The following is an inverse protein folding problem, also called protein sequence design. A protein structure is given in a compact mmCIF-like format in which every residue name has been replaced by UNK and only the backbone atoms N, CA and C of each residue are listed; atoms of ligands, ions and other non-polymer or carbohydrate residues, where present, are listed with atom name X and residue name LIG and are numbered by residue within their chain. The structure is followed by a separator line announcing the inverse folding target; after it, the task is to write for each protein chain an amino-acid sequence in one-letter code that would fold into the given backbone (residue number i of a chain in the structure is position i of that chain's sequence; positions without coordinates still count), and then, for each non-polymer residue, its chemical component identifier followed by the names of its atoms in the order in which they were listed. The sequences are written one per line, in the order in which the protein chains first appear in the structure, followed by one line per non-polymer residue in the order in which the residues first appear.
data_IF_751907026753
#
_entry.id   IF_751907026753
#
_cell.length_a   1.000
_cell.length_b   1.000
_cell.length_c   1.000
_cell.angle_alpha   90.00
_cell.angle_beta   90.00
_cell.angle_gamma   90.00
#
_symmetry.space_group_name_H-M   'P 1'
#
loop_
_entity.id
_entity.type
_entity.pdbx_description
1 polymer ?
#
# COMPACT_ATOMS: atom_id res chain seq x y z
N UNK A 1 33.01 -5.92 9.43
CA UNK A 1 33.13 -5.69 8.55
C UNK A 1 32.22 -6.40 7.11
N UNK A 2 30.77 -6.19 7.38
CA UNK A 2 29.89 -7.52 6.76
C UNK A 2 28.60 -7.21 6.63
N UNK A 3 27.85 -5.92 6.86
CA UNK A 3 26.86 -5.08 7.18
C UNK A 3 26.51 -4.49 5.56
N UNK A 4 27.36 -4.22 4.65
CA UNK A 4 27.35 -3.22 3.74
C UNK A 4 26.28 -4.29 2.03
N UNK A 5 25.94 -5.35 2.15
CA UNK A 5 26.21 -6.02 1.42
C UNK A 5 24.22 -6.58 0.78
N UNK A 6 23.30 -5.85 1.83
CA UNK A 6 22.15 -5.48 1.12
C UNK A 6 21.73 -4.46 -0.21
N UNK A 7 22.09 -4.96 -1.54
CA UNK A 7 20.94 -3.79 -2.11
C UNK A 7 19.95 -3.39 -2.28
N UNK A 8 19.28 -3.99 -1.30
CA UNK A 8 17.54 -3.65 -1.45
C UNK A 8 17.33 -2.66 0.01
N UNK A 9 18.41 -2.16 0.68
CA UNK A 9 17.97 -1.04 1.48
C UNK A 9 17.95 0.24 0.45
N UNK A 10 18.46 0.31 -0.60
CA UNK A 10 18.30 1.76 -0.89
C UNK A 10 16.78 2.21 -1.41
N UNK A 11 15.91 1.24 -1.45
CA UNK A 11 14.69 0.89 -2.24
C UNK A 11 13.59 0.91 -1.18
N UNK A 12 13.32 2.27 -1.10
CA UNK A 12 11.76 2.24 -0.26
C UNK A 12 10.79 1.34 -0.42
N UNK A 13 10.50 0.87 0.70
CA UNK A 13 9.51 -0.44 0.10
C UNK A 13 8.62 0.70 -0.29
N UNK A 14 7.74 0.32 -1.56
CA UNK A 14 6.41 0.45 -1.95
C UNK A 14 5.48 0.37 -0.48
N UNK A 15 4.50 1.57 -0.22
CA UNK A 15 3.69 1.82 0.91
C UNK A 15 2.52 0.44 0.48
N UNK A 16 1.71 0.03 1.19
CA UNK A 16 0.67 -0.60 0.52
C UNK A 16 -0.69 0.27 -0.31
N UNK A 17 -0.87 1.63 0.12
CA UNK A 17 -1.70 2.56 -1.06
C UNK A 17 -0.76 2.84 -2.00
N UNK A 18 0.40 2.72 -2.27
CA UNK A 18 1.14 2.98 -3.51
C UNK A 18 0.77 1.95 -4.03
N UNK A 19 0.66 0.72 -4.13
CA UNK A 19 0.67 -0.44 -4.86
C UNK A 19 -1.26 -0.45 -5.40
N UNK A 20 -2.03 0.05 -4.74
CA UNK A 20 -3.37 -0.07 -4.78
C UNK A 20 -3.63 0.83 -6.16
N UNK A 21 -3.06 2.38 -5.85
CA UNK A 21 -3.04 3.34 -7.26
C UNK A 21 -2.35 2.77 -8.37
N UNK A 22 -1.65 1.81 -8.43
CA UNK A 22 -1.06 1.61 -10.01
C UNK A 22 -1.64 0.33 -10.41
N UNK A 23 -2.79 -0.16 -9.46
CA UNK A 23 -3.28 -1.70 -9.83
C UNK A 23 -4.00 -1.46 -11.53
N UNK A 24 -4.95 -0.25 -11.36
CA UNK A 24 -5.62 0.49 -12.51
C UNK A 24 -4.32 0.55 -13.98
N UNK A 25 -3.69 0.97 -13.63
CA UNK A 25 -3.08 1.13 -14.35
C UNK A 25 -1.84 -0.34 -15.01
N UNK A 26 -1.67 -0.85 -14.36
CA UNK A 26 -1.24 -2.27 -14.34
C UNK A 26 -1.65 -3.35 -15.23
N UNK A 27 -3.44 -3.03 -15.26
CA UNK A 27 -4.40 -3.98 -15.66
C UNK A 27 -4.90 -3.41 -17.27
N UNK A 28 -4.82 -1.74 -17.26
CA UNK A 28 -4.95 -1.58 -18.22
C UNK A 28 -3.35 -1.73 -19.10
N UNK A 29 -2.84 -1.71 -18.99
CA UNK A 29 -1.51 -1.89 -19.60
C UNK A 29 -1.42 -3.17 -19.82
N UNK A 30 -1.96 -4.13 -19.21
CA UNK A 30 -2.20 -5.91 -19.36
C UNK A 30 -2.97 -6.37 -20.50
N UNK A 31 -4.34 -5.36 -20.56
CA UNK A 31 -5.26 -5.44 -21.25
C UNK A 31 -4.93 -5.11 -22.76
N UNK A 32 -3.89 -4.10 -23.00
CA UNK A 32 -3.84 -3.12 -24.37
C UNK A 32 -2.04 -3.67 -24.45
N UNK A 33 -1.91 -4.53 -23.83
CA UNK A 33 0.10 -4.97 -24.21
C UNK A 33 0.52 -5.36 -24.97
N UNK A 34 -0.40 -5.88 -26.34
CA UNK A 34 0.01 -6.18 -27.84
C UNK A 34 -0.17 -4.53 -28.49
N UNK A 35 -1.17 -3.86 -27.98
CA UNK A 35 -1.39 -2.88 -28.58
C UNK A 35 0.04 -1.41 -28.52
N UNK A 36 0.20 -1.72 -27.17
CA UNK A 36 1.22 -1.22 -26.92
C UNK A 36 2.79 -1.57 -27.46
N UNK A 37 3.08 -2.81 -27.60
CA UNK A 37 3.99 -3.23 -28.27
C UNK A 37 3.77 -2.73 -29.64
N UNK A 38 2.98 -3.09 -30.40
CA UNK A 38 2.90 -2.42 -31.73
C UNK A 38 2.97 -0.94 -31.61
N UNK A 39 2.25 -0.11 -31.04
CA UNK A 39 2.61 1.21 -30.83
C UNK A 39 3.95 1.42 -30.86
N UNK A 40 4.81 1.21 -29.71
CA UNK A 40 6.06 0.82 -29.35
C UNK A 40 6.96 0.57 -30.59
N UNK A 41 6.88 -0.23 -31.27
CA UNK A 41 7.23 -0.93 -32.77
C UNK A 41 7.31 0.33 -33.76
N UNK A 42 6.04 0.73 -33.67
CA UNK A 42 5.84 1.71 -35.06
C UNK A 42 6.65 3.30 -34.47
N UNK A 43 6.31 3.80 -33.41
CA UNK A 43 7.39 4.66 -33.17
C UNK A 43 8.99 4.85 -32.83
N UNK A 44 9.38 3.44 -32.47
CA UNK A 44 10.70 3.17 -32.96
C UNK A 44 11.39 2.60 -34.25
N UNK A 45 10.31 2.38 -35.54
CA UNK A 45 10.69 2.73 -37.09
C UNK A 45 10.62 4.15 -37.73
N UNK A 46 10.59 4.84 -36.98
CA UNK A 46 10.40 6.29 -37.13
C UNK A 46 11.33 6.88 -36.88
N UNK A 47 12.15 8.21 -37.16
CA UNK A 47 13.02 9.16 -37.12
C UNK A 47 12.86 9.92 -36.17
N UNK A 48 13.71 10.22 -35.53
CA UNK A 48 13.53 11.19 -34.21
C UNK A 48 13.69 10.79 -32.63
N UNK A 49 14.35 12.07 -31.84
CA UNK A 49 14.53 11.83 -30.46
C UNK A 49 13.41 10.61 -30.03
N UNK A 50 12.03 10.77 -30.00
CA UNK A 50 11.59 8.92 -29.25
C UNK A 50 12.07 7.38 -29.82
N UNK A 51 12.43 7.80 -30.63
CA UNK A 51 12.52 6.32 -31.28
C UNK A 51 13.76 5.39 -30.61
N UNK A 52 15.01 5.75 -30.18
CA UNK A 52 15.37 4.64 -29.04
C UNK A 52 14.78 4.83 -27.67
N UNK A 53 14.13 5.53 -27.32
CA UNK A 53 13.20 5.37 -26.31
C UNK A 53 12.65 4.51 -26.29
N UNK A 54 11.24 4.19 -27.42
CA UNK A 54 10.54 3.29 -27.91
C UNK A 54 10.88 2.15 -27.87
N UNK A 55 12.46 1.96 -28.45
CA UNK A 55 12.57 0.66 -28.80
C UNK A 55 13.42 0.23 -27.70
N UNK A 56 14.49 0.97 -26.78
CA UNK A 56 13.90 0.24 -25.37
C UNK A 56 12.82 -0.32 -24.45
N UNK A 57 11.83 0.26 -24.53
CA UNK A 57 10.49 -0.08 -24.13
C UNK A 57 10.00 -1.13 -24.50
N UNK A 58 10.08 -1.57 -25.63
CA UNK A 58 9.90 -2.11 -26.40
C UNK A 58 10.39 -3.76 -26.19
N UNK A 59 11.63 -3.78 -26.32
CA UNK A 59 13.05 -4.35 -25.33
C UNK A 59 12.10 -5.16 -24.15
N UNK A 60 12.09 -4.14 -23.04
CA UNK A 60 12.00 -4.35 -21.70
C UNK A 60 10.36 -5.21 -22.45
N UNK A 61 9.69 -5.32 -22.92
CA UNK A 61 8.62 -5.60 -23.11
C UNK A 61 8.34 -7.39 -23.29
N UNK A 62 9.41 -7.10 -24.47
CA UNK A 62 9.42 -8.80 -24.55
C UNK A 62 10.38 -9.49 -23.68
N UNK A 63 10.84 -8.89 -22.35
CA UNK A 63 10.72 -10.02 -21.70
C UNK A 63 9.98 -10.82 -20.82
N UNK A 64 9.80 -12.06 -20.84
CA UNK A 64 9.15 -12.75 -20.04
C UNK A 64 8.73 -11.82 -18.19
N UNK A 65 9.91 -11.22 -17.94
CA UNK A 65 10.32 -10.91 -16.36
C UNK A 65 9.57 -9.59 -16.38
N UNK A 66 9.34 -8.77 -17.43
CA UNK A 66 8.25 -7.66 -17.22
C UNK A 66 7.02 -7.96 -17.68
N UNK A 67 6.38 -9.14 -18.55
CA UNK A 67 4.62 -9.63 -18.19
C UNK A 67 4.77 -10.12 -17.10
N UNK A 68 5.42 -11.20 -16.89
CA UNK A 68 5.20 -11.87 -15.35
C UNK A 68 5.13 -10.89 -13.79
N UNK A 69 5.95 -9.90 -14.11
CA UNK A 69 5.93 -8.74 -13.44
C UNK A 69 4.51 -8.08 -13.03
N UNK A 70 4.13 -7.63 -14.10
CA UNK A 70 2.81 -6.97 -14.66
C UNK A 70 1.76 -7.57 -13.88
N UNK A 71 1.60 -9.24 -14.54
CA UNK A 71 1.04 -10.09 -13.55
C UNK A 71 0.84 -10.23 -12.53
N UNK A 72 1.92 -10.72 -11.80
CA UNK A 72 2.07 -11.42 -10.69
C UNK A 72 1.29 -10.09 -9.89
N UNK A 73 2.01 -8.46 -10.10
CA UNK A 73 1.62 -7.49 -9.35
C UNK A 73 0.20 -7.17 -9.63
N UNK A 74 -0.52 -7.46 -10.46
CA UNK A 74 -2.39 -7.31 -10.68
C UNK A 74 -2.54 -8.56 -9.95
N UNK A 75 -2.54 -9.60 -9.73
CA UNK A 75 -2.45 -10.68 -9.09
C UNK A 75 -3.25 -10.20 -7.64
N UNK A 76 -1.57 -10.17 -6.89
CA UNK A 76 -1.39 -9.81 -5.60
C UNK A 76 -2.33 -8.67 -5.00
N UNK A 77 -2.53 -7.35 -5.90
CA UNK A 77 -3.13 -6.55 -5.48
C UNK A 77 -5.10 -6.78 -5.35
N UNK A 78 -5.04 -7.47 -6.59
CA UNK A 78 -6.80 -8.10 -6.58
C UNK A 78 -6.58 -9.21 -5.38
N UNK A 79 -6.10 -9.87 -5.02
CA UNK A 79 -5.87 -11.02 -3.34
C UNK A 79 -6.04 -9.65 -2.28
N UNK A 80 -4.84 -8.70 -2.17
CA UNK A 80 -5.14 -7.82 -0.60
C UNK A 80 -6.48 -6.98 -0.99
N UNK A 81 -6.80 -6.18 -2.29
CA UNK A 81 -8.21 -5.93 -2.44
C UNK A 81 -9.14 -6.42 -1.96
N UNK A 82 -9.46 -7.28 -1.78
CA UNK A 82 -10.50 -8.58 -1.57
C UNK A 82 -10.53 -9.10 -0.08
N UNK A 83 -9.52 -9.20 -0.03
CA UNK A 83 -8.97 -9.37 1.68
C UNK A 83 -9.22 -8.21 2.42
N UNK A 84 -8.97 -7.21 2.21
CA UNK A 84 -9.66 -5.65 2.77
C UNK A 84 -10.73 -5.63 2.53
N UNK A 85 -11.50 -5.58 1.41
CA UNK A 85 -13.10 -5.43 1.42
C UNK A 85 -13.61 -6.76 2.44
N UNK A 86 -13.37 -7.78 2.43
CA UNK A 86 -13.86 -8.65 3.48
C UNK A 86 -13.55 -8.46 4.75
N UNK A 87 -12.39 -7.84 5.18
CA UNK A 87 -12.07 -8.25 6.82
C UNK A 87 -12.52 -6.67 7.48
N UNK A 88 -12.68 -5.65 6.97
CA UNK A 88 -13.09 -4.61 7.23
C UNK A 88 -13.93 -4.23 7.35
N UNK A 89 -15.33 -4.44 7.00
CA UNK A 89 -16.33 -4.65 7.49
C UNK A 89 -16.64 -5.91 8.48
N UNK A 90 -16.26 -6.77 8.73
CA UNK A 90 -16.02 -8.13 10.08
C UNK A 90 -15.62 -7.23 10.68
N UNK A 91 -14.16 -6.45 10.96
CA UNK A 91 -13.66 -5.63 12.17
C UNK A 91 -14.45 -5.15 12.84
N UNK A 92 -15.38 -4.15 11.49
CA UNK A 92 -16.06 -2.74 12.07
C UNK A 92 -17.40 -3.72 12.47
N UNK A 93 -18.10 -4.17 12.26
CA UNK A 93 -18.61 -5.26 13.15
C UNK A 93 -18.63 -5.61 14.20
N UNK A 94 -17.51 -6.04 14.53
CA UNK A 94 -17.33 -6.65 16.00
C UNK A 94 -16.83 -5.24 16.92
N UNK A 95 -16.47 -4.21 16.37
CA UNK A 95 -15.96 -3.28 17.49
C UNK A 95 -17.62 -2.56 17.66
N UNK A 96 -18.48 -2.69 16.75
CA UNK A 96 -19.51 -1.99 17.06
C UNK A 96 -20.76 -2.77 17.90
N UNK A 97 -20.30 -4.29 17.89
CA UNK A 97 -21.01 -5.16 18.73
C UNK A 97 -20.66 -5.06 20.53
N UNK A 98 -18.84 -5.21 20.52
CA UNK A 98 -18.34 -4.57 21.94
C UNK A 98 -18.51 -3.63 22.21
N UNK A 99 -18.53 -2.34 21.77
CA UNK A 99 -19.47 -1.34 22.14
C UNK A 99 -20.89 -1.26 22.44
N UNK A 100 -21.79 -1.99 21.45
CA UNK A 100 -22.89 -2.10 22.17
C UNK A 100 -22.91 -2.59 23.63
N UNK A 101 -21.89 -4.09 24.03
CA UNK A 101 -22.25 -4.60 24.72
C UNK A 101 -21.40 -4.03 26.25
N UNK A 102 -20.52 -3.31 26.03
CA UNK A 102 -20.23 -2.17 27.00
C UNK A 102 -21.33 -0.97 27.29
N UNK A 103 -22.16 -0.45 26.52
CA UNK A 103 -23.30 0.23 26.55
C UNK A 103 -24.46 -0.50 27.31
N UNK A 104 -24.84 -1.19 27.22
CA UNK A 104 -26.01 -2.84 27.71
C UNK A 104 -25.57 -2.84 29.04
N UNK A 105 -24.25 -2.37 29.96
CA UNK A 105 -23.56 -3.21 30.81
C UNK A 105 -23.61 -2.20 31.91
N UNK A 106 -23.91 -0.66 31.93
CA UNK A 106 -24.26 0.79 32.91
C UNK A 106 -25.24 0.79 33.56
N UNK A 107 -26.72 -0.52 33.35
CA UNK A 107 -27.56 -0.72 34.19
C UNK A 107 -27.14 -1.34 35.53
N UNK A 108 -26.31 -2.44 35.33
CA UNK A 108 -26.05 -3.38 36.49
C UNK A 108 -24.78 -3.19 37.58
N UNK A 109 -25.43 -2.78 38.56
CA UNK A 109 -24.08 -3.21 39.92
C UNK A 109 -22.99 -3.03 39.83
N UNK A 110 -22.24 -2.36 40.74
CA UNK A 110 -20.29 -1.61 41.15
C UNK A 110 -19.81 -2.81 41.57
N UNK A 111 -20.03 -3.90 40.61
CA UNK A 111 -19.05 -5.20 41.22
C UNK A 111 -18.44 -5.87 39.90
N UNK A 112 -18.27 -4.76 38.61
CA UNK A 112 -17.89 -5.72 37.52
C UNK A 112 -16.83 -4.73 36.73
N UNK A 113 -16.43 -3.94 37.90
CA UNK A 113 -15.58 -2.97 37.19
C UNK A 113 -13.91 -3.76 36.91
N UNK A 114 -13.67 -5.50 37.15
CA UNK A 114 -12.60 -5.74 37.23
C UNK A 114 -12.57 -6.49 35.39
N UNK A 115 -13.52 -6.97 34.63
CA UNK A 115 -13.62 -7.36 33.37
C UNK A 115 -13.32 -6.71 32.22
N UNK A 116 -13.54 -5.45 33.17
CA UNK A 116 -13.79 -4.46 30.99
C UNK A 116 -12.53 -3.53 31.48
N UNK A 117 -11.31 -3.61 32.50
CA UNK A 117 -9.91 -3.38 32.13
C UNK A 117 -9.00 -4.58 31.75
N UNK A 118 -9.77 -5.58 31.74
CA UNK A 118 -8.72 -6.62 31.23
C UNK A 118 -8.71 -6.93 29.74
N UNK A 119 -9.77 -6.74 29.00
CA UNK A 119 -10.25 -6.46 27.81
C UNK A 119 -9.19 -5.01 27.66
N UNK A 120 -9.32 -4.15 27.84
CA UNK A 120 -8.47 -2.76 27.36
C UNK A 120 -7.06 -2.84 27.58
N UNK A 121 -6.17 -3.95 28.58
CA UNK A 121 -4.51 -4.09 28.95
C UNK A 121 -4.94 -4.92 27.57
N UNK A 122 -5.64 -5.63 26.75
CA UNK A 122 -5.33 -6.90 25.98
C UNK A 122 -5.39 -6.23 24.41
N UNK A 123 -6.11 -5.01 24.44
CA UNK A 123 -6.24 -4.41 23.01
C UNK A 123 -4.86 -2.80 22.72
N UNK A 124 -4.34 -2.95 24.51
CA UNK A 124 -3.27 -1.90 24.58
C UNK A 124 -1.81 -2.25 23.81
N UNK A 125 -1.95 -4.01 24.00
CA UNK A 125 -0.34 -4.27 23.35
C UNK A 125 -0.05 -4.70 21.83
N UNK A 126 -1.16 -4.35 20.88
CA UNK A 126 -1.73 -4.32 19.96
C UNK A 126 -1.09 -2.80 18.90
N UNK A 127 -0.97 -1.84 19.58
CA UNK A 127 -0.59 -0.61 19.58
C UNK A 127 0.41 0.05 20.22
N UNK A 128 1.64 -0.47 19.25
CA UNK A 128 3.03 0.10 19.47
C UNK A 128 3.01 1.38 18.11
N UNK A 129 1.88 2.49 18.56
CA UNK A 129 2.22 3.77 17.49
C UNK A 129 2.55 4.77 18.15
N UNK A 130 3.92 4.27 18.78
CA UNK A 130 4.90 5.19 19.47
C UNK A 130 6.06 4.80 18.75
N UNK A 131 5.98 5.95 17.04
CA UNK A 131 6.68 6.04 16.49
C UNK A 131 6.62 7.30 15.69
N UNK A 132 5.43 8.39 16.04
CA UNK A 132 4.79 9.56 14.49
C UNK A 132 4.34 10.11 15.57
N UNK A 133 5.23 10.91 16.62
CA UNK A 133 5.57 12.19 17.36
C UNK A 133 6.51 13.00 17.46
N UNK A 134 7.43 12.75 16.10
CA UNK A 134 8.96 13.78 16.88
C UNK A 134 9.18 13.86 15.48
N UNK A 135 7.94 14.44 14.78
CA UNK A 135 8.72 14.94 13.45
C UNK A 135 7.99 16.33 12.87
N UNK A 136 6.87 17.17 13.79
CA UNK A 136 6.88 18.26 13.68
C UNK A 136 6.39 19.68 13.89
N UNK A 137 7.83 19.70 14.68
CA UNK A 137 8.52 21.10 15.50
C UNK A 137 9.62 21.81 14.70
N UNK A 138 9.94 21.20 13.80
CA UNK A 138 10.88 22.54 12.85
C UNK A 138 10.45 23.02 11.93
N UNK A 139 9.18 23.57 11.68
CA UNK A 139 8.62 24.17 10.26
C UNK A 139 7.76 25.44 9.82
N UNK A 140 8.12 26.23 11.53
CA UNK A 140 7.41 27.41 11.58
C UNK A 140 8.12 28.35 11.69
N UNK A 141 9.27 28.23 11.57
CA UNK A 141 10.17 29.59 11.41
C UNK A 141 11.46 29.86 10.65
N UNK A 142 11.19 30.02 9.39
CA UNK A 142 11.63 30.66 8.26
C UNK A 142 11.18 30.92 7.22
N UNK A 143 10.24 32.22 7.24
CA UNK A 143 9.81 32.85 6.45
C UNK A 143 8.78 34.37 6.56
N UNK A 144 9.90 35.18 7.44
CA UNK A 144 9.89 36.50 7.57
C UNK A 144 11.50 37.04 6.73
N UNK A 145 11.31 37.72 5.77
CA UNK A 145 12.21 38.92 5.37
C UNK A 145 12.93 38.71 3.99
N UNK A 146 12.37 39.61 3.24
CA UNK A 146 13.06 40.39 1.89
C UNK A 146 13.53 39.43 0.60
#
# INVERSE_FOLDING_TARGET
MLSDLNPYTKLKPLCPSRWTVRASSMNVLLINYSLIKAALTYIGQRRGYPAPKANGLHDQMEKFSTYFGLKSGNIINSIYLRFKQLIFPLLCMVEQFLLQTVNDSETVDETNTIGVNVIREFLADDIDAEKITKRTDDATGLFIGY
#
